data_IF_431282271701
#
_entry.id   IF_431282271701
#
_cell.length_a   1.000
_cell.length_b   1.000
_cell.length_c   1.000
_cell.angle_alpha   90.00
_cell.angle_beta   90.00
_cell.angle_gamma   90.00
#
_symmetry.space_group_name_H-M   'P 1'
#
loop_
_entity.id
_entity.type
_entity.pdbx_description
1 polymer ?
#
# COMPACT_ATOMS: atom_id res chain seq x y z
N UNK A 1 64.11 21.33 -22.97
CA UNK A 1 63.22 22.06 -22.92
C UNK A 1 62.46 21.01 -22.79
N UNK A 2 61.66 21.10 -21.22
CA UNK A 2 60.70 20.71 -20.77
C UNK A 2 58.99 20.33 -21.12
N UNK A 3 58.48 19.86 -21.49
CA UNK A 3 57.07 20.10 -22.49
C UNK A 3 56.32 20.89 -21.46
N UNK A 4 56.42 21.06 -20.05
CA UNK A 4 55.73 22.07 -19.16
C UNK A 4 56.52 23.54 -19.61
N UNK A 5 57.55 23.49 -19.75
CA UNK A 5 57.93 24.99 -20.19
C UNK A 5 57.40 25.55 -21.24
N UNK A 6 56.94 24.61 -22.60
CA UNK A 6 56.17 24.80 -24.13
C UNK A 6 54.62 25.14 -22.89
N UNK A 7 54.04 24.48 -22.64
CA UNK A 7 52.43 24.76 -22.29
C UNK A 7 52.59 26.27 -21.48
N UNK A 8 53.48 26.60 -20.34
CA UNK A 8 53.61 27.54 -19.32
C UNK A 8 53.34 28.87 -20.79
N UNK A 9 54.71 28.96 -22.04
CA UNK A 9 54.84 30.11 -22.74
C UNK A 9 53.78 29.91 -23.77
N UNK A 10 52.69 28.71 -24.33
CA UNK A 10 51.66 29.01 -24.89
C UNK A 10 50.65 29.46 -24.11
N UNK A 11 50.52 29.34 -22.77
CA UNK A 11 49.49 29.59 -21.86
C UNK A 11 49.20 31.30 -21.84
N UNK A 12 50.91 31.47 -21.66
CA UNK A 12 50.90 33.40 -21.41
C UNK A 12 50.73 34.46 -22.71
N UNK A 13 51.44 33.57 -23.43
CA UNK A 13 50.46 34.12 -25.20
C UNK A 13 49.12 34.27 -25.45
N UNK A 14 48.68 33.10 -24.64
CA UNK A 14 46.88 33.16 -24.91
C UNK A 14 46.26 33.54 -23.99
N UNK A 15 47.11 33.77 -22.86
CA UNK A 15 45.87 34.70 -21.53
C UNK A 15 44.23 35.05 -21.75
N UNK A 16 44.27 35.69 -22.52
CA UNK A 16 42.95 36.38 -22.70
C UNK A 16 42.29 35.64 -23.00
N UNK A 17 42.88 34.43 -24.28
CA UNK A 17 41.72 33.00 -24.56
C UNK A 17 41.15 32.02 -23.53
N UNK A 18 42.47 31.92 -22.73
CA UNK A 18 42.40 30.65 -21.97
C UNK A 18 41.32 30.91 -20.55
N UNK A 19 41.16 32.82 -19.86
CA UNK A 19 40.60 33.52 -19.22
C UNK A 19 39.17 33.58 -20.09
N UNK A 20 38.73 33.81 -21.18
CA UNK A 20 37.67 34.54 -21.50
C UNK A 20 36.95 33.03 -22.09
N UNK A 21 37.36 32.06 -22.66
CA UNK A 21 37.13 30.86 -23.06
C UNK A 21 37.26 29.49 -22.36
N UNK A 22 37.99 29.49 -21.91
CA UNK A 22 38.35 28.42 -21.20
C UNK A 22 38.31 27.83 -19.80
N UNK A 23 38.07 28.92 -18.93
CA UNK A 23 37.34 28.87 -17.73
C UNK A 23 35.46 29.32 -17.84
N UNK A 24 34.91 29.34 -18.88
CA UNK A 24 33.70 29.39 -18.62
C UNK A 24 33.24 27.65 -19.05
N UNK A 25 34.05 27.42 -20.15
CA UNK A 25 34.20 26.43 -20.88
C UNK A 25 33.86 25.36 -19.56
N UNK A 26 35.31 25.58 -18.99
CA UNK A 26 35.15 24.49 -17.71
C UNK A 26 34.14 24.74 -16.57
N UNK A 27 33.86 25.54 -15.89
CA UNK A 27 32.75 25.79 -14.96
C UNK A 27 31.35 25.35 -15.92
N UNK A 28 31.02 26.05 -17.03
CA UNK A 28 29.77 25.11 -17.42
C UNK A 28 29.66 23.36 -17.53
N UNK A 29 31.21 22.97 -17.75
CA UNK A 29 31.17 21.29 -17.68
C UNK A 29 30.88 21.00 -16.77
N UNK A 30 31.35 21.27 -15.46
CA UNK A 30 31.75 20.60 -13.69
C UNK A 30 30.02 21.10 -13.50
N UNK A 31 29.38 22.20 -14.02
CA UNK A 31 28.03 22.81 -13.39
C UNK A 31 27.06 21.64 -13.76
N UNK A 32 27.41 21.26 -15.61
CA UNK A 32 26.36 20.65 -15.78
C UNK A 32 26.72 18.60 -15.41
N UNK A 33 27.86 18.43 -15.06
CA UNK A 33 27.97 17.15 -14.80
C UNK A 33 27.67 17.21 -13.28
N UNK A 34 27.53 17.91 -12.06
CA UNK A 34 26.71 18.11 -10.96
C UNK A 34 25.76 17.97 -10.80
N UNK A 35 24.64 18.88 -11.89
CA UNK A 35 23.72 18.76 -11.80
C UNK A 35 22.81 17.69 -12.35
N UNK A 36 23.29 17.07 -13.53
CA UNK A 36 23.41 15.69 -13.73
C UNK A 36 23.33 14.65 -12.80
N UNK A 37 23.77 14.72 -11.76
CA UNK A 37 24.28 14.07 -10.42
C UNK A 37 23.14 13.86 -9.72
N UNK A 38 23.10 15.44 -9.46
CA UNK A 38 22.35 15.17 -8.43
C UNK A 38 20.26 15.41 -9.20
N UNK A 39 20.43 15.11 -10.13
CA UNK A 39 19.23 15.12 -11.05
C UNK A 39 18.94 13.79 -10.67
N UNK A 40 19.96 12.76 -11.02
CA UNK A 40 19.91 10.88 -10.42
C UNK A 40 19.61 11.23 -9.62
N UNK A 41 20.06 11.08 -8.70
CA UNK A 41 20.13 11.25 -6.83
C UNK A 41 18.24 11.87 -6.76
N UNK A 42 18.46 12.66 -6.76
CA UNK A 42 16.64 12.91 -6.50
C UNK A 42 15.75 12.30 -7.29
N UNK A 43 15.31 11.55 -8.54
CA UNK A 43 14.65 10.30 -9.45
C UNK A 43 14.62 9.95 -8.09
N UNK A 44 16.05 8.79 -7.85
CA UNK A 44 16.37 7.64 -7.02
C UNK A 44 15.61 7.86 -6.40
N UNK A 45 15.49 9.09 -5.12
CA UNK A 45 14.88 9.20 -3.81
C UNK A 45 13.27 9.76 -4.37
N UNK A 46 12.89 10.72 -4.75
CA UNK A 46 11.36 10.08 -5.23
C UNK A 46 10.72 9.10 -5.18
N UNK A 47 11.42 7.85 -6.87
CA UNK A 47 10.87 7.01 -6.86
C UNK A 47 10.88 5.94 -5.20
N UNK A 48 12.16 6.00 -4.63
CA UNK A 48 11.74 5.32 -3.05
C UNK A 48 10.47 5.97 -2.31
N UNK A 49 10.43 7.19 -2.45
CA UNK A 49 9.35 7.84 -1.39
C UNK A 49 7.69 7.61 -2.33
N UNK A 50 7.59 7.13 -4.03
CA UNK A 50 6.42 6.74 -4.26
C UNK A 50 6.07 5.53 -4.29
N UNK A 51 7.02 4.79 -4.05
CA UNK A 51 7.11 2.99 -3.60
C UNK A 51 6.65 2.98 -2.11
N UNK A 52 7.34 3.63 -1.32
CA UNK A 52 6.93 3.58 0.29
C UNK A 52 5.48 4.54 0.38
N UNK A 53 5.07 5.49 -0.57
CA UNK A 53 3.58 5.97 -0.41
C UNK A 53 2.42 5.08 -0.90
N UNK A 54 2.66 4.15 -1.84
CA UNK A 54 1.99 3.62 -2.37
C UNK A 54 1.94 1.91 -1.55
N UNK A 55 2.76 2.05 -0.62
CA UNK A 55 2.61 0.51 0.47
C UNK A 55 1.72 1.16 1.31
N UNK A 56 2.05 1.73 1.96
CA UNK A 56 1.47 3.10 3.43
C UNK A 56 -0.34 3.01 2.28
N UNK A 57 -0.81 3.30 1.55
CA UNK A 57 -1.81 3.02 0.81
C UNK A 57 -2.08 2.16 0.76
N UNK A 58 -1.86 0.89 0.44
CA UNK A 58 -1.98 -0.37 0.21
C UNK A 58 -2.07 -0.99 1.93
N UNK A 59 -1.79 -0.37 3.06
CA UNK A 59 -1.77 -0.82 3.70
C UNK A 59 -2.87 -0.15 4.76
N UNK A 60 -3.44 1.27 4.39
CA UNK A 60 -4.52 1.83 4.92
C UNK A 60 -5.68 1.00 4.15
N UNK A 61 -5.80 0.74 2.93
CA UNK A 61 -6.82 0.16 2.30
C UNK A 61 -7.32 -0.92 2.46
N UNK A 62 -6.23 -2.34 3.23
CA UNK A 62 -6.21 -3.26 3.67
C UNK A 62 -7.30 -3.17 5.67
N UNK A 63 -6.88 -1.87 6.22
CA UNK A 63 -6.88 -1.83 7.48
C UNK A 63 -8.63 -1.32 7.43
N UNK A 64 -8.59 -0.79 6.80
CA UNK A 64 -10.14 -0.13 6.33
C UNK A 64 -11.00 -1.73 6.13
N UNK A 65 -10.69 -2.09 4.81
CA UNK A 65 -11.47 -3.70 4.65
C UNK A 65 -11.42 -4.46 6.00
N UNK A 66 -10.67 -4.84 6.58
CA UNK A 66 -10.78 -5.27 8.08
C UNK A 66 -11.42 -4.71 8.65
N UNK A 67 -11.60 -3.47 9.08
CA UNK A 67 -12.82 -2.96 10.03
C UNK A 67 -14.02 -2.83 9.61
N UNK A 68 -14.15 -2.39 8.26
CA UNK A 68 -15.65 -2.76 7.42
C UNK A 68 -16.13 -4.14 7.53
N UNK A 69 -15.13 -5.21 7.15
CA UNK A 69 -15.61 -6.37 7.48
C UNK A 69 -16.03 -7.02 8.92
N UNK A 70 -15.17 -6.50 9.90
CA UNK A 70 -15.51 -6.87 11.54
C UNK A 70 -16.80 -6.08 11.41
N UNK A 71 -17.53 -4.90 10.87
CA UNK A 71 -18.29 -4.03 11.36
C UNK A 71 -19.71 -4.54 10.65
N UNK A 72 -19.43 -5.47 9.60
CA UNK A 72 -20.62 -6.09 8.77
C UNK A 72 -20.83 -7.52 9.45
N UNK A 73 -20.10 -8.19 9.97
CA UNK A 73 -20.03 -9.67 10.57
C UNK A 73 -20.40 -9.24 12.20
N UNK A 74 -19.95 -7.95 12.29
CA UNK A 74 -21.04 -7.54 13.82
C UNK A 74 -22.54 -7.34 13.53
N UNK A 75 -23.12 -6.68 12.32
CA UNK A 75 -24.24 -6.15 12.17
C UNK A 75 -25.12 -7.53 11.94
N UNK A 76 -24.39 -8.30 10.91
CA UNK A 76 -25.30 -9.39 10.46
C UNK A 76 -25.68 -10.49 11.33
N UNK A 77 -24.35 -10.47 12.41
CA UNK A 77 -24.73 -11.38 13.78
C UNK A 77 -25.64 -11.11 14.48
N UNK A 78 -25.31 -9.85 14.99
CA UNK A 78 -26.54 -9.18 15.69
C UNK A 78 -28.28 -9.44 15.27
N UNK A 79 -28.18 -8.67 14.10
CA UNK A 79 -29.00 -8.99 13.49
C UNK A 79 -29.99 -10.53 13.09
N UNK A 80 -29.23 -11.24 13.25
CA UNK A 80 -29.37 -12.79 13.15
C UNK A 80 -29.88 -13.81 13.86
N UNK A 81 -29.10 -13.53 15.12
CA UNK A 81 -28.86 -14.13 16.43
C UNK A 81 -29.71 -13.53 17.33
N UNK A 82 -30.18 -11.94 17.56
CA UNK A 82 -30.53 -11.38 18.48
C UNK A 82 -32.16 -11.06 18.46
N UNK A 83 -32.83 -11.54 19.04
CA UNK A 83 -34.59 -11.52 18.95
C UNK A 83 -34.81 -10.32 19.25
N UNK A 84 -34.26 -9.40 20.32
CA UNK A 84 -34.22 -7.95 20.65
C UNK A 84 -34.44 -6.83 19.22
N UNK A 85 -33.37 -7.50 18.76
CA UNK A 85 -32.99 -6.64 17.78
C UNK A 85 -33.51 -6.87 16.57
N UNK A 86 -33.91 -8.11 16.21
CA UNK A 86 -34.63 -8.50 14.76
C UNK A 86 -36.22 -8.44 14.59
N UNK A 87 -36.47 -7.51 15.40
CA UNK A 87 -38.17 -7.39 14.98
C UNK A 87 -37.70 -6.01 14.12
N UNK A 88 -38.82 -6.19 12.83
CA UNK A 88 -39.20 -5.85 11.88
C UNK A 88 -38.63 -5.49 10.19
N UNK A 89 -39.10 -5.33 9.43
CA UNK A 89 -38.63 -5.16 8.24
C UNK A 89 -37.16 -4.24 7.82
N UNK A 90 -36.87 -3.76 9.10
CA UNK A 90 -35.89 -2.87 9.04
C UNK A 90 -34.60 -3.69 9.06
N UNK A 91 -34.90 -4.34 10.30
CA UNK A 91 -34.03 -5.40 10.55
C UNK A 91 -33.43 -6.74 10.07
N UNK A 92 -34.47 -7.20 9.10
CA UNK A 92 -34.12 -8.05 7.92
C UNK A 92 -33.50 -7.21 6.83
N UNK A 93 -34.04 -6.42 6.38
CA UNK A 93 -33.07 -5.25 5.40
C UNK A 93 -31.88 -5.53 5.54
N UNK A 94 -31.13 -4.89 6.71
CA UNK A 94 -29.96 -4.37 7.79
C UNK A 94 -29.46 -5.90 7.66
N UNK A 95 -30.04 -7.17 7.77
CA UNK A 95 -29.23 -8.13 7.80
C UNK A 95 -28.57 -8.35 6.58
N UNK A 96 -29.57 -8.53 5.70
CA UNK A 96 -29.55 -8.96 4.31
C UNK A 96 -28.12 -7.91 3.49
N UNK A 97 -28.25 -6.65 3.71
CA UNK A 97 -27.18 -5.38 3.42
C UNK A 97 -25.94 -6.15 4.26
N UNK A 98 -25.84 -6.34 5.04
CA UNK A 98 -24.52 -6.56 5.83
C UNK A 98 -24.16 -8.24 4.92
N UNK A 99 -24.93 -8.70 4.92
CA UNK A 99 -24.64 -9.97 4.27
C UNK A 99 -24.14 -9.98 2.53
N UNK A 100 -24.56 -9.15 1.97
CA UNK A 100 -24.56 -9.03 0.96
C UNK A 100 -22.95 -7.72 0.80
N UNK A 101 -22.70 -6.77 1.63
CA UNK A 101 -21.32 -6.09 1.67
C UNK A 101 -20.26 -7.19 2.31
N UNK A 102 -20.59 -8.03 3.02
CA UNK A 102 -19.65 -9.61 3.28
C UNK A 102 -19.32 -10.06 1.85
N UNK A 103 -20.28 -10.80 1.54
CA UNK A 103 -19.89 -11.58 0.09
C UNK A 103 -19.11 -10.54 -0.91
N UNK A 104 -19.76 -9.38 -1.27
CA UNK A 104 -18.63 -8.48 -1.94
C UNK A 104 -17.46 -8.22 -1.96
N UNK A 105 -17.09 -8.14 -0.60
CA UNK A 105 -15.51 -8.05 -0.18
C UNK A 105 -14.39 -9.26 0.22
N UNK A 106 -15.46 -10.55 -0.21
CA UNK A 106 -15.01 -11.47 -0.45
C UNK A 106 -14.19 -11.83 -1.68
N UNK A 107 -13.44 -12.24 -2.01
CA UNK A 107 -12.97 -12.62 -3.16
C UNK A 107 -13.34 -14.49 -3.24
N UNK A 108 -14.43 -14.86 -4.67
CA UNK A 108 -14.67 -16.23 -4.56
C UNK A 108 -13.89 -17.22 -4.87
N UNK A 109 -12.10 -16.52 -5.14
CA UNK A 109 -10.89 -17.81 -4.95
C UNK A 109 -10.76 -17.97 -3.70
N UNK A 110 -11.24 -17.10 -2.46
CA UNK A 110 -10.52 -17.04 -1.66
C UNK A 110 -10.65 -18.83 -0.51
N UNK A 111 -10.28 -19.52 0.18
CA UNK A 111 -10.50 -20.96 0.43
C UNK A 111 -11.79 -20.80 1.55
N UNK A 112 -11.61 -19.49 2.26
CA UNK A 112 -13.12 -19.42 3.31
C UNK A 112 -14.05 -18.95 2.27
N UNK A 113 -14.38 -18.48 0.86
CA UNK A 113 -15.44 -17.90 0.71
C UNK A 113 -16.83 -18.79 0.33
N UNK A 114 -16.14 -20.32 0.18
CA UNK A 114 -17.73 -21.12 0.62
C UNK A 114 -18.44 -21.69 1.74
N UNK A 115 -17.59 -21.62 2.61
CA UNK A 115 -17.85 -21.68 4.08
C UNK A 115 -18.53 -20.47 4.35
N UNK A 116 -18.39 -19.41 4.30
CA UNK A 116 -18.49 -18.16 4.67
C UNK A 116 -20.01 -18.11 3.83
N UNK A 117 -20.19 -18.25 2.79
CA UNK A 117 -21.38 -17.98 1.93
C UNK A 117 -22.56 -19.05 2.42
N UNK A 118 -21.73 -20.33 2.68
CA UNK A 118 -22.73 -21.36 3.45
C UNK A 118 -23.13 -20.85 4.71
N UNK A 119 -22.59 -20.37 5.78
CA UNK A 119 -22.58 -19.50 6.58
C UNK A 119 -23.52 -18.97 7.11
N UNK A 120 -23.66 -17.66 5.94
CA UNK A 120 -24.23 -16.59 5.55
C UNK A 120 -26.00 -16.92 4.93
N UNK A 121 -25.98 -17.87 4.55
CA UNK A 121 -26.98 -18.43 3.98
C UNK A 121 -28.17 -19.16 4.28
N UNK A 122 -27.44 -19.96 5.61
CA UNK A 122 -28.10 -21.22 6.05
C UNK A 122 -27.77 -20.93 7.97
N UNK A 123 -28.44 -19.58 8.42
CA UNK A 123 -28.08 -19.29 9.20
C UNK A 123 -29.15 -20.16 10.63
N UNK A 124 -30.05 -20.27 9.89
CA UNK A 124 -31.65 -21.28 11.00
C UNK A 124 -31.30 -22.20 11.15
N UNK A 125 -30.56 -23.30 9.98
CA UNK A 125 -30.62 -24.29 10.43
C UNK A 125 -30.08 -25.32 11.59
N UNK A 126 -29.35 -24.71 12.27
CA UNK A 126 -28.60 -25.55 13.47
C UNK A 126 -27.76 -23.60 13.70
N UNK A 127 -28.51 -23.31 14.40
CA UNK A 127 -28.08 -22.08 14.86
C UNK A 127 -26.99 -21.68 15.96
N UNK A 128 -26.42 -22.26 16.76
CA UNK A 128 -25.68 -22.26 17.93
C UNK A 128 -24.46 -22.98 16.97
N UNK A 129 -24.09 -24.00 16.54
CA UNK A 129 -23.16 -24.20 15.65
C UNK A 129 -22.69 -23.64 14.48
N UNK A 130 -24.12 -22.98 13.35
CA UNK A 130 -23.61 -22.11 12.46
C UNK A 130 -23.34 -20.45 12.80
N UNK A 131 -23.63 -20.40 14.33
CA UNK A 131 -22.70 -19.23 14.85
C UNK A 131 -21.98 -18.76 15.49
N UNK A 132 -21.66 -20.24 16.03
CA UNK A 132 -20.12 -20.53 16.57
C UNK A 132 -19.08 -20.63 15.36
N UNK A 133 -19.71 -21.30 14.56
CA UNK A 133 -18.81 -21.40 12.83
C UNK A 133 -19.06 -20.24 11.78
N UNK A 134 -19.60 -19.47 11.93
CA UNK A 134 -19.32 -18.10 11.73
C UNK A 134 -18.69 -16.94 12.43
N UNK A 135 -18.35 -17.36 13.41
CA UNK A 135 -17.55 -16.60 14.74
C UNK A 135 -16.28 -17.18 14.03
N UNK A 136 -15.77 -18.55 14.13
CA UNK A 136 -14.73 -18.83 13.60
C UNK A 136 -14.06 -18.60 11.99
N UNK A 137 -14.24 -18.79 11.57
CA UNK A 137 -14.60 -18.08 10.15
C UNK A 137 -14.57 -16.72 10.11
N UNK A 138 -14.90 -15.54 10.04
CA UNK A 138 -14.82 -14.64 10.73
C UNK A 138 -13.14 -14.09 11.23
N UNK A 139 -13.22 -14.62 12.61
CA UNK A 139 -11.83 -14.34 13.41
C UNK A 139 -10.85 -14.61 12.31
N UNK A 140 -10.64 -16.09 11.65
CA UNK A 140 -9.55 -16.45 11.02
C UNK A 140 -9.23 -15.55 9.90
N UNK A 141 -10.40 -15.40 8.99
CA UNK A 141 -10.54 -14.04 7.46
C UNK A 141 -9.59 -13.03 8.62
N UNK A 142 -10.19 -12.55 9.35
CA UNK A 142 -9.68 -11.61 9.64
C UNK A 142 -8.30 -11.18 10.33
N UNK A 143 -8.06 -12.29 10.98
CA UNK A 143 -6.21 -12.68 11.74
C UNK A 143 -5.40 -12.81 10.54
N UNK A 144 -6.03 -13.54 9.07
CA UNK A 144 -4.99 -13.56 8.20
C UNK A 144 -4.93 -12.45 7.29
N UNK A 145 -5.73 -11.76 7.25
CA UNK A 145 -5.21 -10.46 6.75
C UNK A 145 -4.59 -9.33 7.35
N UNK A 146 -5.11 -9.50 8.54
CA UNK A 146 -3.93 -9.09 9.78
C UNK A 146 -2.52 -9.42 9.66
N UNK A 147 -2.32 -10.78 9.61
CA UNK A 147 -0.92 -10.81 9.35
C UNK A 147 -0.38 -10.73 7.86
N UNK A 148 -1.15 -10.65 6.79
CA UNK A 148 -0.89 -10.14 5.79
C UNK A 148 -0.41 -8.65 5.87
N UNK A 149 -1.23 -8.22 6.53
CA UNK A 149 -0.95 -6.16 6.54
C UNK A 149 0.42 -6.21 7.67
N UNK A 150 0.65 -6.92 8.41
CA UNK A 150 2.04 -6.44 9.25
C UNK A 150 3.67 -7.18 8.65
N UNK A 151 2.88 -8.29 7.60
CA UNK A 151 4.68 -8.57 6.81
C UNK A 151 4.65 -7.10 5.52
N UNK A 152 3.56 -6.82 5.11
CA UNK A 152 3.61 -5.79 4.24
C UNK A 152 4.47 -4.81 4.70
N UNK A 153 3.99 -4.90 5.60
CA UNK A 153 4.74 -3.00 6.52
C UNK A 153 5.87 -3.54 7.38
N UNK A 154 6.46 -4.54 7.67
CA UNK A 154 7.65 -4.88 8.07
C UNK A 154 8.35 -4.77 6.85
N UNK A 155 8.26 -5.46 5.60
CA UNK A 155 9.00 -5.29 4.28
C UNK A 155 9.10 -4.13 3.79
N UNK A 156 8.32 -3.42 3.98
CA UNK A 156 8.71 -1.68 3.67
C UNK A 156 9.71 -0.99 3.90
N UNK A 157 9.57 -1.33 5.80
CA UNK A 157 11.12 -0.96 6.99
C UNK A 157 12.26 -1.20 6.31
N UNK A 158 12.18 -2.99 5.42
CA UNK A 158 13.49 -3.22 5.28
C UNK A 158 14.02 -2.91 4.17
N UNK A 159 13.19 -2.21 3.45
CA UNK A 159 13.99 -1.43 2.04
C UNK A 159 14.47 0.02 2.28
#
# INVERSE_FOLDING_TARGET
>A
MSWIQGINAWIDGHLALVVLVGVPLLTAGVTAFVSYKATQANIGAQDKLREHNNQLKLAEFRQSWINDMRQDLALYTARTWSEELNKGNEATKERVMAQARILMRMNPKDPDYEGLLDALQNPVAKPDENRRGLFELGQNILKREWERLKSDLNETERR
#
